data_IF_369837026330
#
_entry.id   IF_369837026330
#
_cell.length_a   1.000
_cell.length_b   1.000
_cell.length_c   1.000
_cell.angle_alpha   90.00
_cell.angle_beta   90.00
_cell.angle_gamma   90.00
#
_symmetry.space_group_name_H-M   'P 1'
#
loop_
_entity.id
_entity.type
_entity.pdbx_description
1 polymer ?
#
# COMPACT_ATOMS: atom_id res chain seq x y z
N UNK A 1 8.98 -9.64 -27.91
CA UNK A 1 8.99 -7.97 -27.34
C UNK A 1 7.17 -7.89 -26.67
N UNK A 2 6.69 -8.38 -25.70
CA UNK A 2 5.68 -8.43 -25.05
C UNK A 2 5.19 -7.49 -24.26
N UNK A 3 4.86 -6.52 -24.55
CA UNK A 3 4.61 -4.96 -23.84
C UNK A 3 4.17 -5.65 -22.19
N UNK A 4 4.99 -5.40 -21.02
CA UNK A 4 4.57 -5.14 -19.54
C UNK A 4 3.23 -5.00 -19.37
N UNK A 5 1.69 -5.52 -19.51
CA UNK A 5 0.72 -5.20 -18.81
C UNK A 5 0.96 -5.76 -17.34
N UNK A 6 1.25 -4.41 -17.00
CA UNK A 6 0.66 -4.65 -15.28
C UNK A 6 -0.68 -4.90 -15.38
N UNK A 7 -0.88 -5.46 -14.27
CA UNK A 7 -1.84 -6.39 -13.58
C UNK A 7 -2.34 -5.44 -13.06
N UNK A 8 -4.20 -5.23 -13.79
CA UNK A 8 -5.19 -4.29 -13.02
C UNK A 8 -6.36 -4.68 -12.19
N UNK A 9 -6.14 -4.46 -11.33
CA UNK A 9 -6.98 -4.86 -10.22
C UNK A 9 -7.65 -4.05 -9.50
N UNK A 10 -9.27 -3.76 -9.07
CA UNK A 10 -9.94 -3.00 -8.86
C UNK A 10 -11.24 -3.74 -8.06
N UNK A 11 -11.35 -3.13 -6.58
CA UNK A 11 -12.47 -3.38 -6.15
C UNK A 11 -13.65 -2.31 -5.92
N UNK A 12 -14.73 -1.99 -5.10
CA UNK A 12 -15.75 -1.25 -5.42
C UNK A 12 -15.95 -0.33 -4.27
N UNK A 13 -16.85 0.30 -3.94
CA UNK A 13 -16.86 1.20 -3.28
C UNK A 13 -17.71 0.50 -0.84
N UNK A 14 -17.16 -1.10 -1.70
CA UNK A 14 -17.46 -1.49 -0.08
C UNK A 14 -16.36 -2.47 -0.14
N UNK A 15 -16.23 -2.74 1.36
CA UNK A 15 -15.56 -3.59 1.99
C UNK A 15 -14.70 -4.94 0.87
N UNK A 16 -13.71 -4.86 0.38
CA UNK A 16 -13.08 -6.02 -0.55
C UNK A 16 -12.03 -6.69 -0.09
N UNK A 17 -11.50 -8.07 -0.55
CA UNK A 17 -10.28 -8.73 -0.10
C UNK A 17 -9.48 -8.48 -1.76
N UNK A 18 -8.81 -8.16 -1.53
CA UNK A 18 -8.30 -7.72 -3.13
C UNK A 18 -6.58 -8.68 -2.76
N UNK A 19 -6.50 -9.34 -3.87
CA UNK A 19 -5.09 -10.45 -3.91
C UNK A 19 -4.22 -9.92 -5.44
N UNK A 20 -3.18 -9.45 -5.02
CA UNK A 20 -2.18 -9.39 -6.37
C UNK A 20 -1.50 -10.30 -6.67
N UNK A 21 -0.71 -10.52 -7.18
CA UNK A 21 0.10 -11.57 -7.67
C UNK A 21 1.40 -11.13 -7.89
N UNK A 22 2.40 -12.42 -8.02
CA UNK A 22 4.20 -12.30 -8.00
C UNK A 22 4.83 -10.92 -9.24
N UNK A 23 3.80 -10.14 -9.58
CA UNK A 23 4.09 -9.37 -11.06
C UNK A 23 3.91 -7.78 -10.46
N UNK A 24 4.48 -7.14 -11.05
CA UNK A 24 3.78 -5.41 -10.45
C UNK A 24 2.32 -5.20 -11.11
N UNK A 25 1.47 -4.92 -10.49
CA UNK A 25 0.33 -4.67 -9.97
C UNK A 25 0.03 -3.35 -9.86
N UNK A 26 -1.61 -2.73 -10.26
CA UNK A 26 -1.97 -1.70 -10.74
C UNK A 26 -3.40 -1.68 -9.51
N UNK A 27 -3.39 -1.30 -8.69
CA UNK A 27 -4.55 -1.71 -7.32
C UNK A 27 -5.27 -0.67 -7.15
N UNK A 28 -6.70 -0.52 -7.82
CA UNK A 28 -7.79 0.49 -7.21
C UNK A 28 -9.10 -0.07 -6.75
N UNK A 29 -8.35 -0.31 -5.16
CA UNK A 29 -9.96 -1.02 -4.39
C UNK A 29 -10.92 0.10 -4.14
N UNK A 30 -10.62 1.83 -4.58
CA UNK A 30 -12.01 2.62 -4.23
C UNK A 30 -11.98 3.39 -2.64
N UNK A 31 -13.09 2.27 -1.64
CA UNK A 31 -13.45 2.61 -0.62
C UNK A 31 -14.17 1.14 -0.19
N UNK A 32 -14.65 1.39 1.15
CA UNK A 32 -14.20 0.52 1.93
C UNK A 32 -13.38 0.12 2.77
N UNK A 33 -13.71 -0.32 3.93
CA UNK A 33 -12.68 -0.97 4.68
C UNK A 33 -12.20 -2.07 4.32
N UNK A 34 -10.49 -1.78 3.08
CA UNK A 34 -10.66 -3.57 2.57
C UNK A 34 -9.44 -3.81 3.09
N UNK A 35 -9.28 -4.95 2.61
CA UNK A 35 -7.83 -5.90 2.85
C UNK A 35 -7.09 -6.37 1.26
N UNK A 36 -5.93 -5.60 1.22
CA UNK A 36 -5.08 -5.49 -0.09
C UNK A 36 -3.62 -6.61 0.69
N UNK A 37 -3.06 -7.80 -0.42
CA UNK A 37 -1.79 -8.43 -0.56
C UNK A 37 -1.77 -8.00 -1.66
N UNK A 38 -0.47 -7.19 -1.86
CA UNK A 38 -0.49 -7.68 -3.55
C UNK A 38 1.11 -8.04 -3.53
N UNK A 39 1.86 -8.24 -3.15
CA UNK A 39 2.70 -9.80 -3.26
C UNK A 39 3.88 -9.72 -3.58
N UNK A 40 4.13 -9.37 -4.52
CA UNK A 40 5.37 -9.33 -5.65
C UNK A 40 5.17 -8.39 -6.96
N UNK A 41 6.59 -7.97 -6.71
CA UNK A 41 7.16 -6.91 -7.78
C UNK A 41 6.19 -5.41 -7.37
N UNK A 42 7.55 -4.29 -8.44
CA UNK A 42 6.85 -3.59 -7.99
C UNK A 42 5.17 -2.89 -8.30
N UNK A 43 4.42 -2.45 -7.33
CA UNK A 43 3.09 -2.52 -7.15
C UNK A 43 2.93 -0.71 -7.01
N UNK A 44 1.61 -0.39 -7.83
CA UNK A 44 0.73 0.64 -7.41
C UNK A 44 -0.27 0.32 -6.47
N UNK A 45 -0.53 0.84 -5.43
CA UNK A 45 -1.82 0.54 -4.76
C UNK A 45 -2.58 1.87 -4.06
N UNK A 46 -4.12 1.80 -4.64
CA UNK A 46 -4.38 3.10 -3.75
C UNK A 46 -5.97 2.24 -3.47
N UNK A 47 -5.68 2.32 -1.73
CA UNK A 47 -6.93 1.72 -0.78
C UNK A 47 -8.00 2.59 -1.49
N UNK A 48 -8.17 4.31 -0.78
CA UNK A 48 -9.03 5.08 -1.04
C UNK A 48 -9.68 5.68 0.22
N UNK A 49 -10.66 5.14 0.53
CA UNK A 49 -11.41 5.79 1.90
C UNK A 49 -12.07 4.69 2.72
N UNK A 50 -11.99 4.27 3.50
CA UNK A 50 -12.20 3.42 4.79
C UNK A 50 -10.67 2.89 5.76
N UNK A 51 -11.03 2.06 6.50
CA UNK A 51 -9.84 1.68 7.44
C UNK A 51 -9.44 1.24 6.45
N UNK A 52 -8.43 0.48 6.12
CA UNK A 52 -7.82 -0.32 5.07
C UNK A 52 -6.74 -1.20 5.60
N UNK A 53 -6.68 -2.50 5.49
CA UNK A 53 -5.62 -2.88 5.85
C UNK A 53 -4.34 -3.06 4.46
N UNK A 54 -3.19 -2.95 4.43
CA UNK A 54 -2.28 -2.83 2.93
C UNK A 54 -1.05 -3.73 3.64
N UNK A 55 -0.63 -4.64 2.47
CA UNK A 55 0.70 -5.54 2.58
C UNK A 55 1.11 -5.63 1.18
N UNK A 56 2.27 -4.19 0.71
CA UNK A 56 2.86 -4.23 -0.49
C UNK A 56 3.27 -5.82 -0.68
N UNK A 57 4.34 -6.28 0.27
CA UNK A 57 5.22 -7.39 -0.27
C UNK A 57 6.29 -6.99 -0.14
N UNK A 58 6.78 -7.18 -1.53
CA UNK A 58 8.37 -7.19 -2.50
C UNK A 58 7.85 -6.81 -3.56
N UNK A 59 8.97 -6.02 -3.38
CA UNK A 59 9.19 -4.85 -4.83
C UNK A 59 9.06 -3.56 -4.40
N UNK A 60 9.12 -2.76 -5.28
CA UNK A 60 9.69 -1.32 -4.73
C UNK A 60 8.06 -0.44 -5.09
N UNK A 61 7.26 -0.15 -3.72
CA UNK A 61 5.99 0.32 -4.11
C UNK A 61 5.53 1.37 -3.84
N UNK A 62 4.28 1.87 -4.66
CA UNK A 62 3.49 2.78 -4.45
C UNK A 62 2.46 2.93 -3.82
N UNK A 63 2.45 2.89 -2.33
CA UNK A 63 1.11 2.53 -1.61
C UNK A 63 0.52 3.96 -0.87
N UNK A 64 -0.88 4.20 -1.50
CA UNK A 64 -1.79 5.05 -1.21
C UNK A 64 -2.69 4.44 -0.44
N UNK A 65 -2.95 4.70 1.04
CA UNK A 65 -4.00 4.37 1.68
C UNK A 65 -4.95 5.08 1.54
N UNK A 66 -4.98 6.46 1.43
CA UNK A 66 -6.13 7.13 1.35
C UNK A 66 -6.50 7.95 2.83
N UNK A 67 -7.95 7.91 2.70
CA UNK A 67 -8.64 8.04 4.39
C UNK A 67 -8.96 7.54 4.73
N UNK A 68 -8.98 7.35 6.53
CA UNK A 68 -9.77 6.27 7.61
C UNK A 68 -8.08 6.22 8.50
N UNK A 69 -8.54 5.12 8.91
CA UNK A 69 -7.49 4.73 10.11
C UNK A 69 -7.18 3.47 9.47
N UNK A 70 -5.86 3.93 8.92
CA UNK A 70 -4.79 2.19 7.80
C UNK A 70 -4.33 2.12 8.60
N UNK A 71 -3.84 0.41 8.47
CA UNK A 71 -2.60 -0.26 8.89
C UNK A 71 -1.72 -0.58 7.71
N UNK A 72 -0.58 -0.05 7.66
CA UNK A 72 0.10 -0.24 6.44
C UNK A 72 1.49 -1.08 6.50
N UNK A 73 1.87 -2.18 5.70
CA UNK A 73 3.13 -2.45 5.84
C UNK A 73 3.47 -2.33 4.17
N UNK A 74 4.77 -1.92 4.50
CA UNK A 74 5.42 -1.79 3.01
C UNK A 74 5.91 -2.79 2.61
N UNK A 75 6.73 -3.74 3.32
CA UNK A 75 7.67 -4.73 3.27
C UNK A 75 8.90 -4.54 3.03
N UNK A 76 9.24 -5.86 1.51
CA UNK A 76 10.67 -5.39 1.25
C UNK A 76 10.96 -4.76 0.06
N UNK A 77 11.50 -3.52 -0.11
CA UNK A 77 11.90 -2.69 -1.23
C UNK A 77 12.25 -1.16 -0.96
N UNK A 78 12.50 -0.12 -1.72
CA UNK A 78 12.69 0.55 -1.28
C UNK A 78 10.95 1.91 -1.93
N UNK A 79 10.49 1.60 -0.74
CA UNK A 79 8.99 1.81 -0.73
C UNK A 79 8.47 3.35 -1.06
N UNK A 80 6.84 3.73 -1.16
CA UNK A 80 7.05 5.15 -1.16
C UNK A 80 5.44 4.85 -0.41
N UNK A 81 5.23 5.66 0.93
CA UNK A 81 3.98 5.31 1.82
C UNK A 81 3.14 6.65 1.86
N UNK A 82 2.44 6.80 1.17
CA UNK A 82 1.32 8.08 1.51
C UNK A 82 -0.36 6.77 2.35
N UNK A 83 -0.28 7.34 3.87
CA UNK A 83 -1.10 6.78 4.49
C UNK A 83 -2.64 7.41 4.05
N UNK A 84 -2.28 9.65 4.72
CA UNK A 84 -3.46 10.21 3.98
C UNK A 84 -3.99 10.48 5.21
N UNK A 85 -5.14 10.39 5.62
CA UNK A 85 -5.97 10.98 6.99
C UNK A 85 -6.27 10.04 7.59
N UNK A 86 -6.43 10.00 8.98
CA UNK A 86 -6.82 9.43 9.97
C UNK A 86 -5.79 9.09 10.77
N UNK A 87 -5.86 7.98 11.92
CA UNK A 87 -4.74 7.53 12.60
C UNK A 87 -4.11 6.46 12.64
N UNK A 88 -3.18 6.56 11.42
CA UNK A 88 -2.39 5.46 10.77
C UNK A 88 -1.41 4.71 11.46
N UNK A 89 -1.54 3.73 11.08
CA UNK A 89 -0.32 2.98 11.57
C UNK A 89 0.90 2.03 10.38
N UNK A 90 1.88 2.72 10.26
CA UNK A 90 2.81 2.42 9.55
C UNK A 90 3.83 1.71 9.77
N UNK A 91 4.82 0.23 8.99
CA UNK A 91 5.57 0.12 9.16
C UNK A 91 6.20 -0.27 7.36
N UNK A 92 7.15 0.55 7.72
CA UNK A 92 8.15 0.26 5.99
C UNK A 92 8.88 -0.57 5.73
N UNK A 93 9.59 -1.38 6.57
CA UNK A 93 9.69 -2.89 6.17
C UNK A 93 11.73 -2.56 6.06
N UNK A 94 12.24 -3.34 5.30
CA UNK A 94 13.13 -3.70 4.88
C UNK A 94 13.06 -2.98 3.53
N UNK A 95 14.32 -1.69 3.65
CA UNK A 95 14.49 -0.90 2.41
C UNK A 95 14.91 0.70 2.99
N UNK A 96 15.21 1.60 2.01
CA UNK A 96 15.10 3.09 2.25
C UNK A 96 13.45 3.47 1.79
N UNK A 97 12.49 3.74 2.80
CA UNK A 97 11.08 4.21 2.85
C UNK A 97 11.29 5.72 2.32
N UNK A 98 10.24 6.21 1.63
CA UNK A 98 9.67 7.57 1.51
C UNK A 98 8.58 7.77 2.13
N UNK A 99 8.28 7.91 3.20
CA UNK A 99 7.00 7.60 4.38
C UNK A 99 6.49 9.04 4.71
N UNK A 100 5.18 9.64 4.48
CA UNK A 100 4.29 10.32 4.25
C UNK A 100 3.02 10.20 5.27
N UNK A 101 3.31 10.01 6.38
CA UNK A 101 2.28 9.48 7.01
C UNK A 101 1.04 10.61 7.30
N UNK A 102 1.07 11.94 6.40
CA UNK A 102 -0.06 12.66 6.17
C UNK A 102 -0.79 13.54 8.00
N UNK A 103 -1.75 13.14 7.89
CA UNK A 103 -2.84 14.27 8.85
C UNK A 103 -3.43 12.68 10.04
N UNK A 104 -2.62 13.13 10.89
CA UNK A 104 -3.43 12.03 12.80
C UNK A 104 -2.51 12.54 13.33
N UNK A 105 -3.06 11.35 14.39
CA UNK A 105 -1.98 10.73 15.39
C UNK A 105 -1.36 9.62 14.67
N UNK A 106 0.05 9.46 13.92
CA UNK A 106 0.21 8.37 13.43
C UNK A 106 1.31 7.68 14.71
N UNK A 107 1.60 6.64 14.07
CA UNK A 107 2.52 5.14 14.50
C UNK A 107 3.55 5.13 13.09
N UNK A 108 4.32 5.12 13.21
CA UNK A 108 5.23 5.19 11.80
C UNK A 108 6.37 4.54 12.27
N UNK A 109 6.80 3.44 11.92
CA UNK A 109 8.50 2.22 11.80
C UNK A 109 8.52 2.88 10.71
N UNK A 110 9.62 3.01 10.11
CA UNK A 110 11.02 3.32 9.15
C UNK A 110 11.20 1.88 8.66
N UNK A 111 11.74 1.15 9.57
CA UNK A 111 12.00 -0.36 10.05
C UNK A 111 13.70 -0.29 9.43
N UNK A 112 14.21 -1.02 8.48
CA UNK A 112 15.55 -1.60 8.62
C UNK A 112 16.07 -0.39 7.31
N UNK A 113 16.43 0.59 7.08
CA UNK A 113 17.50 1.07 5.97
C UNK A 113 17.73 2.85 6.50
N UNK A 114 17.83 3.44 5.40
CA UNK A 114 18.11 4.76 5.84
C UNK A 114 16.91 5.87 5.36
N UNK A 115 15.43 5.70 5.81
CA UNK A 115 14.58 5.91 5.80
C UNK A 115 14.14 7.45 5.83
#
# INVERSE_FOLDING_TARGET
>A
MSKNKKNKIKGTSSNDLIIGTDESDHIDAKGGDDIIFALGGDDHIKAGSGNDFIDGGSGDDDINAGKGDNVIYGGAGDDKIKSGSGDDFIDGGEGNDDIDAGKGNDTVFGGAGDD
#
